data_IF_699614882300
#
_entry.id   IF_699614882300
#
_cell.length_a   1.000
_cell.length_b   1.000
_cell.length_c   1.000
_cell.angle_alpha   90.00
_cell.angle_beta   90.00
_cell.angle_gamma   90.00
#
_symmetry.space_group_name_H-M   'P 1'
#
loop_
_entity.id
_entity.type
_entity.pdbx_description
1 polymer ?
#
# COMPACT_ATOMS: atom_id res chain seq x y z
N UNK A 1 -1.49 -18.26 -6.72
CA UNK A 1 -1.03 -18.40 -5.06
C UNK A 1 -1.57 -16.95 -4.42
N UNK A 2 -2.34 -18.05 -3.21
CA UNK A 2 -2.95 -16.50 -2.12
C UNK A 2 -2.04 -15.56 -1.85
N UNK A 3 -2.42 -14.48 -1.51
CA UNK A 3 -1.71 -13.73 -0.51
C UNK A 3 -1.53 -14.17 1.26
N UNK A 4 -0.69 -14.13 1.62
CA UNK A 4 -0.80 -14.26 2.99
C UNK A 4 -0.79 -13.12 3.69
N UNK A 5 -1.78 -12.63 4.96
CA UNK A 5 -1.67 -11.46 5.58
C UNK A 5 -0.15 -11.45 6.10
N UNK A 6 0.52 -10.50 6.27
CA UNK A 6 2.06 -10.65 6.77
C UNK A 6 2.97 -10.28 5.54
N UNK A 7 2.94 -10.93 4.62
CA UNK A 7 3.59 -10.82 3.66
C UNK A 7 4.20 -9.39 3.25
N UNK A 8 5.50 -9.05 2.46
CA UNK A 8 6.39 -7.89 1.87
C UNK A 8 5.50 -8.09 0.70
N UNK A 9 5.48 -7.19 -0.11
CA UNK A 9 5.31 -7.49 -1.52
C UNK A 9 5.62 -5.77 -2.55
N UNK A 10 6.39 -6.38 -3.32
CA UNK A 10 6.41 -5.07 -4.21
C UNK A 10 5.16 -4.67 -5.28
N UNK A 11 4.72 -3.20 -5.26
CA UNK A 11 3.81 -3.33 -6.18
C UNK A 11 4.02 -1.90 -6.53
N UNK A 12 2.82 -1.33 -7.54
CA UNK A 12 3.04 -0.14 -8.68
C UNK A 12 2.41 0.79 -8.13
N UNK A 13 2.38 1.92 -7.82
CA UNK A 13 1.05 2.87 -7.40
C UNK A 13 0.47 3.03 -8.70
N UNK A 14 -0.91 2.99 -9.22
CA UNK A 14 -1.81 3.16 -9.76
C UNK A 14 -2.48 4.32 -9.97
N UNK A 15 -3.05 4.78 -8.90
CA UNK A 15 -3.92 5.84 -8.72
C UNK A 15 -3.80 6.16 -6.95
N UNK A 16 -4.01 7.57 -6.77
CA UNK A 16 -3.70 8.16 -6.19
C UNK A 16 -4.99 8.59 -5.67
N UNK A 17 -5.66 9.01 -3.86
CA UNK A 17 -6.80 9.72 -3.46
C UNK A 17 -6.35 10.51 -2.87
N UNK A 18 -7.50 11.27 -2.09
CA UNK A 18 -7.00 11.46 -0.88
C UNK A 18 -7.25 10.74 0.37
N UNK A 19 -7.75 9.80 -0.01
CA UNK A 19 -7.82 8.55 1.63
C UNK A 19 -6.70 7.05 1.29
N UNK A 20 -6.05 7.71 -0.04
CA UNK A 20 -4.83 6.67 0.30
C UNK A 20 -4.12 6.09 -1.34
N UNK A 21 -3.90 5.10 -1.40
CA UNK A 21 -3.32 4.68 -2.52
C UNK A 21 -3.52 3.62 -3.27
N UNK A 22 -3.82 3.46 -4.50
CA UNK A 22 -3.93 1.95 -5.09
C UNK A 22 -2.73 1.85 -5.30
N UNK A 23 -2.15 0.21 -5.19
CA UNK A 23 -1.30 -0.36 -5.86
C UNK A 23 -2.02 -1.58 -6.19
N UNK A 24 -1.05 -1.67 -7.80
CA UNK A 24 -0.75 -2.59 -8.46
C UNK A 24 0.08 -3.74 -7.94
N UNK A 25 -0.25 -5.08 -7.05
CA UNK A 25 0.56 -6.37 -7.00
C UNK A 25 0.64 -6.80 -8.56
N UNK A 26 1.45 -8.33 -8.52
CA UNK A 26 1.62 -9.09 -9.55
C UNK A 26 0.63 -9.83 -9.21
N UNK A 27 0.27 -10.34 -10.50
CA UNK A 27 -0.93 -11.63 -10.73
C UNK A 27 -2.09 -10.99 -11.24
N UNK A 28 -2.27 -9.74 -11.32
CA UNK A 28 -3.47 -9.26 -11.67
C UNK A 28 -4.10 -8.55 -10.60
N UNK A 29 -3.83 -8.51 -9.50
CA UNK A 29 -4.48 -8.07 -7.93
C UNK A 29 -4.14 -6.65 -7.95
N UNK A 30 -4.47 -6.18 -7.59
CA UNK A 30 -4.58 -4.22 -6.66
C UNK A 30 -5.00 -4.34 -4.75
N UNK A 31 -4.75 -3.68 -4.16
CA UNK A 31 -4.94 -3.21 -3.41
C UNK A 31 -4.77 -2.33 -2.59
N UNK A 32 -5.60 -1.73 -1.50
CA UNK A 32 -5.81 0.03 -1.26
C UNK A 32 -4.64 0.66 0.18
N UNK A 33 -3.29 1.16 -0.14
CA UNK A 33 -2.72 1.80 1.23
C UNK A 33 -3.42 2.29 1.40
N UNK A 34 -4.22 2.82 2.83
CA UNK A 34 -4.90 3.68 3.44
C UNK A 34 -4.23 4.76 3.60
N UNK A 35 -4.15 6.03 3.94
CA UNK A 35 -3.08 7.35 4.10
C UNK A 35 -2.75 7.39 5.69
N UNK A 36 -3.22 6.49 6.56
CA UNK A 36 -2.91 6.12 7.82
C UNK A 36 -1.82 4.82 7.63
N UNK A 37 -1.74 4.39 6.86
CA UNK A 37 -0.64 3.01 6.83
C UNK A 37 0.77 3.76 5.65
N UNK A 38 0.73 4.96 5.09
CA UNK A 38 1.89 5.38 4.49
C UNK A 38 3.50 5.42 4.89
N UNK A 39 3.15 6.32 6.14
CA UNK A 39 4.36 6.69 7.28
C UNK A 39 4.14 6.48 8.33
N UNK A 40 5.31 6.75 9.51
CA UNK A 40 4.90 6.40 10.61
C UNK A 40 5.09 7.98 11.24
N UNK A 41 4.85 9.22 10.09
CA UNK A 41 4.35 10.45 10.84
C UNK A 41 3.16 10.90 9.65
N UNK A 42 2.34 12.17 10.18
CA UNK A 42 1.11 12.33 9.83
C UNK A 42 2.00 13.24 8.18
N UNK A 43 0.28 12.64 7.88
CA UNK A 43 0.29 12.59 6.17
C UNK A 43 -0.63 13.66 5.54
N UNK A 44 -0.44 14.55 5.46
CA UNK A 44 -1.64 15.56 5.04
C UNK A 44 -1.89 15.29 3.60
N UNK A 45 -0.76 15.04 2.51
CA UNK A 45 -0.96 14.76 0.89
C UNK A 45 -0.45 13.38 0.44
N UNK A 46 -1.49 12.63 0.21
CA UNK A 46 -0.92 11.50 -0.31
C UNK A 46 0.32 11.49 -1.38
N UNK A 47 -0.10 12.40 -1.94
CA UNK A 47 1.36 13.02 -3.31
C UNK A 47 2.50 13.45 -2.67
N UNK A 48 2.73 13.68 -1.46
CA UNK A 48 4.34 14.11 -0.62
C UNK A 48 4.76 12.95 -0.24
N UNK A 49 4.09 11.83 -0.20
CA UNK A 49 5.02 10.11 0.09
C UNK A 49 5.07 9.64 -1.15
N UNK A 50 4.05 9.66 -2.16
CA UNK A 50 3.90 8.42 -3.51
C UNK A 50 3.57 9.49 -4.65
N UNK A 51 3.71 8.50 -6.11
CA UNK A 51 3.61 9.35 -7.17
C UNK A 51 3.04 8.07 -8.07
N UNK A 52 2.37 8.27 -8.68
CA UNK A 52 1.52 7.68 -9.77
C UNK A 52 2.96 6.72 -10.16
N UNK A 53 3.13 5.52 -10.79
CA UNK A 53 3.94 4.93 -11.75
C UNK A 53 5.00 4.30 -10.52
N UNK A 54 5.36 4.80 -9.07
CA UNK A 54 6.21 4.47 -8.54
C UNK A 54 6.38 3.26 -7.64
N UNK A 55 7.53 2.21 -7.73
CA UNK A 55 7.29 1.15 -6.86
C UNK A 55 7.28 1.15 -5.49
N UNK A 56 6.43 0.35 -4.66
CA UNK A 56 6.91 0.43 -3.75
C UNK A 56 6.85 -0.90 -3.19
N UNK A 57 7.37 -1.08 -1.31
CA UNK A 57 6.83 -2.50 -1.01
C UNK A 57 5.83 -2.22 0.18
N UNK A 58 4.97 -2.97 0.32
CA UNK A 58 3.62 -3.02 0.87
C UNK A 58 3.82 -4.39 1.75
N UNK A 59 3.34 -4.08 2.87
CA UNK A 59 2.84 -5.25 3.87
C UNK A 59 0.96 -5.78 3.53
N UNK A 60 0.95 -6.86 3.36
CA UNK A 60 -0.37 -7.34 2.88
C UNK A 60 -0.63 -7.66 4.69
N UNK A 61 -2.25 -6.31 4.61
CA UNK A 61 -2.61 -6.69 6.17
C UNK A 61 -3.83 -7.38 6.38
N UNK A 62 -4.86 -7.53 5.16
CA UNK A 62 -6.02 -8.23 5.27
C UNK A 62 -6.41 -8.24 3.78
N UNK A 63 -7.33 -9.58 3.72
CA UNK A 63 -7.32 -9.67 2.47
C UNK A 63 -9.11 -10.12 2.68
N UNK A 64 -10.22 -9.38 2.12
CA UNK A 64 -11.23 -10.02 2.28
C UNK A 64 -12.42 -9.10 1.22
N UNK A 65 -12.88 -10.45 0.87
CA UNK A 65 -13.86 -10.11 -0.52
C UNK A 65 -13.33 -9.42 -1.18
N UNK A 66 -12.22 -10.23 -1.76
CA UNK A 66 -11.32 -9.49 -3.04
C UNK A 66 -10.91 -7.91 -2.97
N UNK A 67 -11.25 -7.47 -1.65
CA UNK A 67 -10.29 -6.23 -1.25
C UNK A 67 -8.59 -6.59 -0.47
N UNK A 68 -7.80 -6.12 -0.73
CA UNK A 68 -6.64 -6.17 -0.39
C UNK A 68 -6.29 -4.72 0.71
N UNK A 69 -5.92 -4.69 1.84
CA UNK A 69 -5.42 -3.66 2.62
C UNK A 69 -3.90 -3.82 2.79
N UNK A 70 -3.38 -2.80 2.53
CA UNK A 70 -1.85 -3.08 2.03
C UNK A 70 -1.50 -1.62 3.56
N UNK A 71 -0.19 -2.00 3.78
CA UNK A 71 0.74 -0.99 4.27
C UNK A 71 2.04 -0.28 4.03
N UNK A 72 2.33 0.83 3.65
CA UNK A 72 3.78 0.83 3.61
C UNK A 72 4.17 0.73 4.99
N UNK A 73 4.11 1.73 6.25
CA UNK A 73 4.57 2.14 7.24
C UNK A 73 5.30 0.68 7.87
N UNK A 74 4.43 -0.55 7.66
CA UNK A 74 4.83 -1.15 8.80
C UNK A 74 6.48 -2.33 7.88
N UNK A 75 6.67 -1.35 6.32
CA UNK A 75 8.10 -2.21 6.19
C UNK A 75 8.99 -1.45 6.36
N UNK A 76 8.69 -0.34 7.17
CA UNK A 76 9.43 0.71 7.51
C UNK A 76 9.91 0.54 8.74
N UNK A 77 11.06 1.01 8.92
CA UNK A 77 12.21 0.55 10.12
C UNK A 77 11.21 1.45 11.36
N UNK A 78 11.12 0.92 12.77
CA UNK A 78 10.25 1.79 13.47
C UNK A 78 11.51 3.17 14.01
N UNK A 79 10.54 4.57 14.20
CA UNK A 79 11.11 5.93 14.24
C UNK A 79 11.98 5.79 15.66
#
# INVERSE_FOLDING_TARGET
MELQVGSILEGKVTSITKFGAFVALEGGRSGLVHISEIANSFVNDVHDFLQEGQTVKVMVLSTDNGKINLSIKKTLPPP
#
